data_IF_410723805033
#
_entry.id   IF_410723805033
#
_cell.length_a   1.000
_cell.length_b   1.000
_cell.length_c   1.000
_cell.angle_alpha   90.00
_cell.angle_beta   90.00
_cell.angle_gamma   90.00
#
_symmetry.space_group_name_H-M   'P 1'
#
loop_
_entity.id
_entity.type
_entity.pdbx_description
1 polymer ?
#
# COMPACT_ATOMS: atom_id res chain seq x y z
N UNK A 1 7.15 -97.77 -4.26
CA UNK A 1 6.08 -98.66 -5.73
C UNK A 1 5.64 -96.91 -6.37
N UNK A 2 5.86 -96.54 -7.03
CA UNK A 2 5.65 -96.06 -7.96
C UNK A 2 4.04 -95.58 -7.97
N UNK A 3 3.95 -93.97 -8.60
CA UNK A 3 3.79 -93.33 -10.12
C UNK A 3 3.40 -92.02 -9.59
N UNK A 4 4.29 -90.88 -10.04
CA UNK A 4 4.19 -90.58 -11.29
C UNK A 4 3.19 -88.95 -11.27
N UNK A 5 4.10 -88.52 -11.75
CA UNK A 5 3.67 -86.29 -11.68
C UNK A 5 3.23 -86.32 -13.29
N UNK A 6 2.43 -85.56 -13.24
CA UNK A 6 1.62 -85.11 -14.65
C UNK A 6 2.15 -83.68 -14.25
N UNK A 7 2.43 -82.49 -15.48
CA UNK A 7 2.29 -81.19 -15.33
C UNK A 7 1.76 -80.67 -16.10
N UNK A 8 0.85 -79.42 -15.05
CA UNK A 8 -0.30 -78.85 -16.21
C UNK A 8 0.33 -77.14 -15.70
N UNK A 9 1.08 -76.47 -16.14
CA UNK A 9 1.74 -74.84 -16.46
C UNK A 9 1.16 -74.48 -17.51
N UNK A 10 -0.26 -74.32 -17.47
CA UNK A 10 -0.80 -73.10 -18.20
C UNK A 10 -1.18 -71.82 -17.59
N UNK A 11 -0.71 -70.54 -17.97
CA UNK A 11 -0.52 -69.32 -18.03
C UNK A 11 -2.12 -69.04 -17.81
N UNK A 12 -1.77 -67.71 -16.51
CA UNK A 12 -2.53 -66.80 -16.28
C UNK A 12 -2.02 -65.81 -15.97
N UNK A 13 -1.51 -64.71 -17.60
CA UNK A 13 -1.42 -63.85 -17.82
C UNK A 13 -2.37 -62.92 -17.20
N UNK A 14 -2.29 -62.33 -15.97
CA UNK A 14 -2.94 -61.40 -15.25
C UNK A 14 -2.74 -59.84 -16.23
N UNK A 15 -3.43 -59.38 -16.84
CA UNK A 15 -3.12 -58.02 -16.94
C UNK A 15 -3.24 -57.14 -15.81
N UNK A 16 -2.29 -56.30 -15.85
CA UNK A 16 -2.43 -54.86 -14.71
C UNK A 16 -2.95 -54.32 -15.18
N UNK A 17 -3.92 -53.97 -15.05
CA UNK A 17 -4.39 -52.74 -15.46
C UNK A 17 -3.82 -51.45 -14.93
N UNK A 18 -2.83 -50.70 -14.93
CA UNK A 18 -2.54 -49.17 -13.94
C UNK A 18 -3.41 -48.22 -14.43
N UNK A 19 -4.58 -48.84 -12.95
CA UNK A 19 -5.54 -47.63 -12.39
C UNK A 19 -4.84 -46.22 -12.87
N UNK A 20 -4.14 -45.06 -13.97
CA UNK A 20 -4.21 -44.11 -13.49
C UNK A 20 -5.06 -42.90 -13.24
N UNK A 21 -5.41 -43.06 -11.92
CA UNK A 21 -5.90 -42.40 -11.43
C UNK A 21 -6.05 -40.67 -11.80
N UNK A 22 -6.80 -40.50 -12.56
CA UNK A 22 -6.84 -38.95 -12.84
C UNK A 22 -7.16 -38.12 -12.03
N UNK A 23 -6.12 -37.36 -11.48
CA UNK A 23 -6.48 -36.68 -10.26
C UNK A 23 -7.18 -35.06 -11.34
N UNK A 24 -8.17 -34.46 -10.77
CA UNK A 24 -9.42 -33.79 -11.71
C UNK A 24 -8.05 -32.41 -11.74
N UNK A 25 -7.71 -32.35 -12.94
CA UNK A 25 -6.97 -30.86 -13.38
C UNK A 25 -7.96 -29.63 -12.67
N UNK A 26 -8.31 -29.18 -11.31
CA UNK A 26 -8.49 -28.21 -10.86
C UNK A 26 -8.41 -27.20 -11.82
N UNK A 27 -9.40 -26.73 -12.51
CA UNK A 27 -9.17 -25.29 -13.32
C UNK A 27 -8.14 -24.45 -12.66
N UNK A 28 -6.94 -24.13 -13.09
CA UNK A 28 -5.74 -22.49 -12.75
C UNK A 28 -6.32 -21.69 -13.30
N UNK A 29 -8.42 -21.28 -13.45
CA UNK A 29 -8.82 -19.91 -13.71
C UNK A 29 -9.17 -19.82 -11.87
N UNK A 30 -7.76 -19.50 -11.64
CA UNK A 30 -7.91 -18.04 -10.58
C UNK A 30 -8.22 -17.01 -11.57
N UNK A 31 -9.76 -16.70 -11.08
CA UNK A 31 -10.51 -15.37 -10.92
C UNK A 31 -9.21 -14.31 -11.17
N UNK A 32 -9.32 -14.30 -12.67
CA UNK A 32 -8.62 -13.23 -12.84
C UNK A 32 -9.50 -12.06 -12.34
N UNK A 33 -9.22 -11.71 -11.30
CA UNK A 33 -10.12 -10.34 -10.92
C UNK A 33 -9.94 -9.56 -12.01
N UNK A 34 -11.00 -9.11 -12.90
CA UNK A 34 -11.22 -8.15 -13.73
C UNK A 34 -10.64 -7.19 -13.12
N UNK A 35 -9.83 -6.22 -13.72
CA UNK A 35 -8.97 -4.96 -13.25
C UNK A 35 -10.66 -4.38 -13.64
N UNK A 36 -11.24 -3.56 -12.46
CA UNK A 36 -11.94 -2.74 -12.37
C UNK A 36 -11.65 -1.49 -13.90
N UNK A 37 -12.51 -1.77 -15.02
CA UNK A 37 -12.75 -0.79 -16.15
C UNK A 37 -12.78 0.22 -15.04
N UNK A 38 -11.99 1.45 -15.30
CA UNK A 38 -12.32 2.93 -14.80
C UNK A 38 -13.34 3.23 -15.23
N UNK A 39 -14.62 2.74 -14.37
CA UNK A 39 -15.54 3.57 -14.50
C UNK A 39 -15.57 4.56 -13.78
N UNK A 40 -15.64 5.99 -14.51
CA UNK A 40 -15.57 7.26 -13.46
C UNK A 40 -16.10 7.45 -11.87
N UNK A 41 -16.10 6.80 -11.62
CA UNK A 41 -16.14 7.14 -10.12
C UNK A 41 -16.10 5.84 -8.99
N UNK A 42 -16.18 6.32 -7.54
CA UNK A 42 -15.59 6.15 -6.43
C UNK A 42 -15.65 4.59 -6.56
N UNK A 43 -14.96 3.79 -6.30
CA UNK A 43 -15.47 2.28 -5.70
C UNK A 43 -15.39 2.43 -4.37
N UNK A 44 -15.73 1.53 -3.62
CA UNK A 44 -16.27 1.45 -1.87
C UNK A 44 -16.16 0.07 -1.75
N UNK A 45 -15.52 -0.30 -1.18
CA UNK A 45 -14.75 -1.72 -0.93
C UNK A 45 -15.57 -1.95 1.27
N UNK A 46 -15.96 -2.57 1.45
CA UNK A 46 -15.40 -2.47 2.69
C UNK A 46 -14.81 -3.79 3.76
N UNK A 47 -13.76 -3.00 4.51
CA UNK A 47 -12.56 -4.51 4.65
C UNK A 47 -12.96 -5.24 5.78
N UNK A 48 -13.00 -3.84 6.67
CA UNK A 48 -13.31 -4.60 7.80
C UNK A 48 -14.75 -4.18 8.49
N UNK A 49 -15.53 -4.59 9.10
CA UNK A 49 -17.07 -3.35 10.14
C UNK A 49 -16.63 -2.46 10.08
N UNK A 50 -15.68 -1.56 10.34
CA UNK A 50 -15.62 0.04 10.66
C UNK A 50 -14.42 0.67 9.70
N UNK A 51 -13.90 -0.23 8.80
CA UNK A 51 -12.87 0.32 7.87
C UNK A 51 -13.32 -0.06 6.35
N UNK A 52 -13.35 0.74 5.77
CA UNK A 52 -13.49 0.65 4.23
C UNK A 52 -12.09 1.67 3.14
N UNK A 53 -12.38 1.37 2.04
CA UNK A 53 -11.12 1.58 1.55
C UNK A 53 -12.10 1.81 -0.23
N UNK A 54 -11.88 3.17 0.15
CA UNK A 54 -11.99 3.99 -1.94
C UNK A 54 -10.72 3.76 -2.59
N UNK A 55 -11.53 3.52 -3.54
CA UNK A 55 -10.54 3.48 -4.88
C UNK A 55 -11.49 3.94 -6.39
N UNK A 56 -10.44 4.49 -6.92
CA UNK A 56 -10.77 5.08 -8.40
C UNK A 56 -9.97 6.70 -7.76
N UNK A 57 -9.75 7.34 -6.79
CA UNK A 57 -9.57 8.62 -6.99
C UNK A 57 -7.96 9.04 -6.55
N UNK A 58 -7.09 8.73 -8.18
CA UNK A 58 -5.61 8.26 -7.83
C UNK A 58 -5.02 7.04 -6.97
N UNK A 59 -4.72 7.52 -5.53
CA UNK A 59 -5.06 6.81 -4.59
C UNK A 59 -5.76 5.72 -4.22
N UNK A 60 -5.29 4.53 -3.28
CA UNK A 60 -6.82 4.08 -2.87
C UNK A 60 -6.59 5.20 -1.09
N UNK A 61 -8.14 5.00 -0.46
CA UNK A 61 -8.53 5.83 0.45
C UNK A 61 -8.94 5.13 1.50
N UNK A 62 -8.33 5.36 2.54
CA UNK A 62 -8.86 4.46 3.86
C UNK A 62 -10.07 5.53 4.69
N UNK A 63 -11.09 5.02 5.32
CA UNK A 63 -12.32 5.19 6.09
C UNK A 63 -12.28 4.35 7.21
N UNK A 64 -11.87 4.88 8.49
CA UNK A 64 -12.01 4.33 9.23
C UNK A 64 -13.35 5.02 10.38
N UNK A 65 -14.43 4.39 10.22
CA UNK A 65 -15.54 5.46 11.20
C UNK A 65 -15.68 4.70 12.30
N UNK A 66 -16.41 4.88 13.13
CA UNK A 66 -17.29 5.13 14.64
C UNK A 66 -17.73 5.79 15.46
N UNK A 67 -18.42 5.98 16.48
CA UNK A 67 -19.25 6.93 17.11
C UNK A 67 -18.36 8.51 17.71
N UNK A 68 -17.31 8.10 17.46
CA UNK A 68 -16.77 9.42 17.85
C UNK A 68 -16.67 10.00 16.24
N UNK A 69 -16.50 9.75 15.41
CA UNK A 69 -16.14 10.58 13.96
C UNK A 69 -15.50 9.13 13.00
N UNK A 70 -15.19 9.49 11.89
CA UNK A 70 -14.13 8.92 10.56
C UNK A 70 -13.03 9.47 10.50
N UNK A 71 -11.86 8.63 10.59
CA UNK A 71 -10.93 9.18 10.42
C UNK A 71 -10.22 8.54 9.23
N UNK A 72 -9.79 9.37 7.84
CA UNK A 72 -9.17 8.91 7.03
C UNK A 72 -8.03 8.78 6.67
N UNK A 73 -7.48 7.96 6.11
CA UNK A 73 -5.98 7.58 5.63
C UNK A 73 -6.07 8.10 3.97
N UNK A 74 -5.66 8.98 4.08
CA UNK A 74 -5.41 9.86 2.14
C UNK A 74 -6.52 10.45 2.13
N UNK A 75 -6.40 11.31 0.99
CA UNK A 75 -7.41 12.21 0.42
C UNK A 75 -7.83 12.12 -1.25
N UNK A 76 -7.07 11.21 -2.15
CA UNK A 76 -7.38 11.12 -3.47
C UNK A 76 -6.57 12.52 -3.86
N UNK A 77 -7.05 12.30 -5.22
CA UNK A 77 -6.61 13.81 -6.25
C UNK A 77 -7.48 14.50 -5.99
N UNK A 78 -6.93 16.09 -5.99
CA UNK A 78 -7.62 17.09 -5.73
C UNK A 78 -9.28 17.46 -6.71
N UNK A 79 -9.22 16.95 -8.05
CA UNK A 79 -10.73 17.16 -8.66
C UNK A 79 -11.44 15.59 -8.55
N UNK A 80 -10.68 14.67 -7.35
CA UNK A 80 -11.86 13.88 -7.03
C UNK A 80 -12.66 14.21 -5.86
N UNK A 81 -11.93 15.32 -5.04
CA UNK A 81 -12.47 15.39 -3.91
C UNK A 81 -14.07 15.34 -3.51
N UNK A 82 -15.14 16.04 -4.52
CA UNK A 82 -15.97 15.98 -4.55
C UNK A 82 -16.95 14.34 -4.16
N UNK A 83 -16.36 13.87 -5.12
CA UNK A 83 -16.90 12.21 -5.41
C UNK A 83 -16.39 11.46 -4.36
N UNK A 84 -14.90 11.60 -3.76
CA UNK A 84 -14.32 11.29 -2.45
C UNK A 84 -15.75 11.85 -1.26
N UNK A 85 -16.09 12.85 -1.08
CA UNK A 85 -16.98 13.32 -0.06
C UNK A 85 -18.12 12.86 -0.48
N UNK A 86 -18.77 12.39 -1.12
CA UNK A 86 -20.25 11.63 -1.69
C UNK A 86 -19.92 10.68 -1.42
N UNK A 87 -18.82 9.69 -1.61
CA UNK A 87 -18.44 8.19 -0.93
C UNK A 87 -18.78 8.38 0.34
N UNK A 88 -17.89 9.04 1.54
CA UNK A 88 -17.80 8.47 2.53
C UNK A 88 -18.98 9.19 3.18
N UNK A 89 -19.67 9.79 2.55
CA UNK A 89 -21.10 10.46 3.65
C UNK A 89 -21.75 9.18 3.16
N UNK A 90 -22.12 8.16 1.94
CA UNK A 90 -22.62 7.04 1.58
C UNK A 90 -22.32 5.88 2.70
N UNK A 91 -20.96 6.09 3.12
CA UNK A 91 -20.82 4.65 4.25
C UNK A 91 -21.16 5.25 5.92
N UNK A 92 -21.07 6.91 6.27
CA UNK A 92 -21.32 7.44 7.63
C UNK A 92 -22.24 8.54 7.25
N UNK A 93 -22.60 9.16 8.29
CA UNK A 93 -23.09 10.53 8.78
C UNK A 93 -22.25 11.28 9.59
N UNK A 94 -21.52 10.49 10.68
CA UNK A 94 -20.55 10.94 11.23
C UNK A 94 -19.72 12.12 10.75
N UNK A 95 -18.74 13.03 11.39
CA UNK A 95 -17.54 14.14 10.92
C UNK A 95 -16.48 13.39 10.33
N UNK A 96 -16.08 13.69 9.80
CA UNK A 96 -14.14 13.89 9.68
C UNK A 96 -13.73 14.13 10.97
N UNK A 97 -13.34 13.39 11.67
CA UNK A 97 -12.35 13.88 12.97
C UNK A 97 -10.30 14.15 12.07
N UNK A 98 -9.87 13.56 11.89
CA UNK A 98 -8.77 13.43 11.64
C UNK A 98 -8.42 12.98 9.90
N UNK A 99 -7.26 13.69 9.13
CA UNK A 99 -6.71 13.16 8.11
C UNK A 99 -5.25 12.91 8.21
N UNK A 100 -5.27 11.41 7.72
CA UNK A 100 -3.30 11.03 8.27
C UNK A 100 -3.27 10.96 6.27
N UNK A 101 -2.03 11.68 6.28
CA UNK A 101 -1.72 11.57 4.68
C UNK A 101 -0.18 10.56 5.03
N UNK A 102 -0.35 9.53 4.34
CA UNK A 102 0.69 8.43 3.89
C UNK A 102 1.89 8.90 3.50
N UNK A 103 2.42 9.77 2.56
CA UNK A 103 3.06 10.76 1.71
C UNK A 103 2.37 12.31 1.30
N UNK A 104 3.53 12.40 0.27
CA UNK A 104 3.31 13.81 -0.03
C UNK A 104 2.82 13.96 -1.54
N UNK A 105 2.29 13.23 -2.04
CA UNK A 105 2.24 12.88 -3.89
C UNK A 105 0.81 13.24 -3.72
N UNK A 106 0.28 14.26 -5.17
CA UNK A 106 -0.78 14.38 -5.24
C UNK A 106 -2.52 13.77 -4.51
N UNK A 107 -1.95 12.71 -5.32
CA UNK A 107 -3.04 11.21 -4.58
C UNK A 107 -3.36 11.42 -3.34
N UNK A 108 -2.40 11.48 -2.54
CA UNK A 108 -2.28 11.32 -1.13
C UNK A 108 -3.14 12.89 -0.30
N UNK A 109 -2.48 14.05 -1.10
CA UNK A 109 -3.21 15.23 -0.01
C UNK A 109 -4.03 15.89 -1.07
N UNK A 110 -4.15 15.77 -2.37
CA UNK A 110 -4.43 16.69 -3.03
C UNK A 110 -6.35 17.10 -2.38
N UNK A 111 -7.34 15.88 -1.53
CA UNK A 111 -8.28 16.61 -1.14
C UNK A 111 -8.02 16.77 0.17
N UNK A 112 -7.40 17.23 0.81
CA UNK A 112 -7.41 17.44 1.56
C UNK A 112 -7.89 18.98 2.03
N UNK A 113 -7.88 19.97 2.04
CA UNK A 113 -8.63 21.01 1.74
C UNK A 113 -10.36 20.89 1.61
N UNK A 114 -10.72 20.29 0.81
CA UNK A 114 -12.05 19.62 0.87
C UNK A 114 -12.70 19.13 1.96
N UNK A 115 -12.28 18.01 2.01
CA UNK A 115 -12.81 17.21 3.26
C UNK A 115 -12.15 17.41 4.66
N UNK A 116 -11.20 18.13 4.90
CA UNK A 116 -10.80 18.96 5.61
C UNK A 116 -12.23 20.00 6.29
N UNK A 117 -12.44 20.55 5.65
CA UNK A 117 -13.61 21.92 5.57
C UNK A 117 -14.37 20.99 5.59
N UNK A 118 -15.24 19.90 5.20
CA UNK A 118 -16.31 18.88 5.66
C UNK A 118 -16.37 18.35 6.46
N UNK A 119 -15.01 17.76 7.51
CA UNK A 119 -14.82 17.66 8.44
C UNK A 119 -15.42 18.80 10.00
N UNK A 120 -14.49 17.62 11.29
CA UNK A 120 -14.78 18.52 12.13
C UNK A 120 -13.93 18.21 13.66
N UNK A 121 -12.54 19.03 13.86
CA UNK A 121 -12.03 18.40 14.54
C UNK A 121 -12.57 18.11 16.37
N UNK A 122 -11.71 17.52 16.94
CA UNK A 122 -12.18 16.71 18.33
C UNK A 122 -11.79 17.97 19.35
N UNK A 123 -10.74 18.54 18.94
CA UNK A 123 -9.71 19.56 19.51
C UNK A 123 -11.01 20.85 19.69
N UNK A 124 -11.87 20.94 21.08
CA UNK A 124 -12.40 22.54 21.04
C UNK A 124 -11.07 23.20 21.34
N UNK A 125 -11.13 24.44 20.33
CA UNK A 125 -10.68 25.44 20.80
C UNK A 125 -10.94 26.05 22.09
N UNK A 126 -9.65 26.51 22.73
CA UNK A 126 -9.52 27.42 24.40
C UNK A 126 -10.40 28.57 23.57
N UNK A 127 -10.86 29.00 24.40
CA UNK A 127 -11.82 30.16 24.35
C UNK A 127 -11.36 31.53 24.74
N UNK A 128 -9.79 31.60 24.78
CA UNK A 128 -8.93 32.34 25.22
C UNK A 128 -8.10 32.78 23.84
N UNK A 129 -8.10 31.90 22.51
CA UNK A 129 -7.18 32.23 21.32
C UNK A 129 -7.88 33.65 20.99
N UNK A 130 -8.46 34.44 21.69
CA UNK A 130 -9.34 35.87 20.94
C UNK A 130 -8.12 36.51 20.40
N UNK A 131 -8.26 36.85 19.31
CA UNK A 131 -7.50 38.57 18.84
C UNK A 131 -6.58 38.11 17.50
N UNK A 132 -6.68 36.63 17.19
CA UNK A 132 -5.86 36.51 15.98
C UNK A 132 -6.69 36.69 14.66
N UNK A 133 -7.30 38.16 14.58
CA UNK A 133 -8.51 38.29 14.13
C UNK A 133 -7.57 38.90 12.30
N UNK A 134 -8.05 38.00 11.77
CA UNK A 134 -7.29 38.83 10.02
C UNK A 134 -6.25 37.52 9.81
N UNK A 135 -6.40 36.37 10.55
CA UNK A 135 -5.09 35.24 9.39
C UNK A 135 -6.20 34.34 9.28
N UNK A 136 -5.56 34.16 7.86
CA UNK A 136 -6.34 32.27 6.99
C UNK A 136 -6.13 31.18 8.50
N UNK A 137 -5.85 31.20 9.48
CA UNK A 137 -5.94 30.63 10.42
C UNK A 137 -7.20 30.12 11.25
N UNK A 138 -8.06 31.26 11.40
CA UNK A 138 -9.79 31.10 11.71
C UNK A 138 -9.98 30.69 10.25
N UNK A 139 -10.06 30.05 9.21
CA UNK A 139 -10.91 29.20 8.37
C UNK A 139 -10.13 27.93 8.92
N UNK A 140 -9.85 27.51 9.55
CA UNK A 140 -9.30 26.09 9.41
C UNK A 140 -9.52 25.84 11.11
N UNK A 141 -10.78 26.66 11.62
CA UNK A 141 -10.69 26.34 12.87
C UNK A 141 -12.01 25.77 12.57
N UNK A 142 -12.40 24.74 13.00
CA UNK A 142 -13.34 23.80 13.29
C UNK A 142 -13.49 22.65 12.04
N UNK A 143 -12.27 22.65 10.76
CA UNK A 143 -12.01 21.92 10.22
C UNK A 143 -11.60 20.54 10.63
N UNK A 144 -11.42 19.24 10.30
CA UNK A 144 -10.82 18.24 10.68
C UNK A 144 -9.29 18.50 11.00
N UNK A 145 -8.65 17.96 11.95
CA UNK A 145 -6.95 18.37 11.62
C UNK A 145 -6.64 17.02 10.58
N UNK A 146 -5.29 17.41 10.24
CA UNK A 146 -4.74 16.69 9.74
C UNK A 146 -3.47 16.34 9.51
N UNK A 147 -2.78 15.09 9.65
CA UNK A 147 -1.49 14.78 10.17
C UNK A 147 -1.21 13.91 9.17
N UNK A 148 0.82 14.59 9.66
CA UNK A 148 1.02 13.78 8.90
C UNK A 148 3.22 14.09 9.28
N UNK A 149 3.62 13.84 8.97
CA UNK A 149 5.69 13.51 8.45
C UNK A 149 5.57 15.09 7.88
N UNK A 150 6.74 15.67 8.62
CA UNK A 150 6.35 16.87 8.38
C UNK A 150 7.53 17.61 7.26
N UNK A 151 7.97 16.19 6.55
CA UNK A 151 8.28 16.31 5.15
C UNK A 151 7.25 16.57 4.19
N UNK A 152 5.76 15.79 4.48
CA UNK A 152 4.94 16.31 3.75
C UNK A 152 4.42 17.91 4.11
N UNK A 153 4.29 18.59 5.33
CA UNK A 153 4.11 20.20 5.31
C UNK A 153 5.16 20.48 4.69
N UNK A 154 6.62 20.08 4.59
CA UNK A 154 7.35 21.14 4.09
C UNK A 154 7.14 21.39 2.44
N UNK A 155 7.29 20.02 1.91
CA UNK A 155 6.74 20.04 0.67
C UNK A 155 4.96 20.68 -0.20
N UNK A 156 3.86 20.55 0.91
CA UNK A 156 2.49 21.08 0.47
C UNK A 156 3.10 22.91 0.67
N UNK A 157 4.10 23.11 1.70
CA UNK A 157 4.47 24.64 2.14
C UNK A 157 5.05 25.31 1.42
N UNK A 158 5.46 24.74 0.35
CA UNK A 158 6.47 25.33 -0.55
C UNK A 158 6.21 25.18 -2.12
N UNK A 159 5.26 24.43 -2.16
CA UNK A 159 4.10 24.34 -3.47
C UNK A 159 3.16 25.38 -3.07
N UNK A 160 3.28 26.18 -4.87
CA UNK A 160 1.70 27.07 -4.58
C UNK A 160 0.50 26.35 -5.07
N UNK A 161 0.86 24.79 -5.15
CA UNK A 161 -0.70 23.62 -5.63
C UNK A 161 -1.69 23.96 -4.32
N UNK A 162 -1.02 23.73 -3.51
CA UNK A 162 -2.22 23.22 -2.08
C UNK A 162 -2.21 24.46 -1.52
N UNK A 163 -3.48 24.64 -1.10
CA UNK A 163 -3.86 25.83 -0.25
C UNK A 163 -3.34 25.79 1.21
N UNK A 164 -3.48 26.37 1.85
CA UNK A 164 -2.81 26.48 2.96
C UNK A 164 -4.16 25.89 4.16
N UNK A 165 -5.39 25.69 3.73
CA UNK A 165 -6.06 25.07 4.28
C UNK A 165 -6.14 23.62 4.18
N UNK A 166 -5.26 23.10 3.53
CA UNK A 166 -4.85 21.60 2.84
C UNK A 166 -3.87 21.42 3.73
N UNK A 167 -2.92 21.96 4.26
CA UNK A 167 -1.49 21.61 4.95
C UNK A 167 -1.90 20.83 6.24
N UNK A 168 -0.90 19.89 6.67
CA UNK A 168 -0.68 19.22 8.13
C UNK A 168 -0.66 20.55 8.79
N UNK A 169 -1.87 20.03 10.14
CA UNK A 169 -2.02 20.92 11.22
C UNK A 169 -1.57 20.22 12.13
N UNK A 170 -1.02 18.87 12.02
CA UNK A 170 -0.48 18.68 13.04
C UNK A 170 0.62 17.10 12.55
N UNK A 171 2.41 18.16 12.07
CA UNK A 171 3.08 17.45 11.97
C UNK A 171 3.98 16.78 12.73
N UNK A 172 4.63 15.51 13.12
CA UNK A 172 5.37 14.77 13.45
C UNK A 172 6.52 14.30 12.85
N UNK A 173 7.25 14.52 13.46
CA UNK A 173 8.75 14.20 13.48
C UNK A 173 9.70 13.16 14.33
N UNK A 174 10.92 12.55 13.46
CA UNK A 174 11.55 11.37 14.16
C UNK A 174 10.89 9.56 14.07
N UNK A 175 11.89 8.97 14.65
CA UNK A 175 11.45 7.56 14.41
C UNK A 175 10.13 7.44 15.52
N UNK A 176 9.72 8.23 16.22
CA UNK A 176 8.68 7.68 17.40
C UNK A 176 7.53 7.61 16.37
N UNK A 177 7.21 6.21 17.28
CA UNK A 177 5.45 6.30 16.98
C UNK A 177 4.88 6.93 17.03
N UNK A 178 3.69 7.50 16.01
CA UNK A 178 2.82 8.71 16.42
C UNK A 178 1.53 8.23 16.74
N UNK A 179 0.40 8.51 17.75
CA UNK A 179 -0.48 7.55 18.08
C UNK A 179 -1.71 8.33 17.92
N UNK A 180 -2.97 7.66 17.81
CA UNK A 180 -4.06 8.53 18.11
C UNK A 180 -5.14 7.39 18.28
N UNK A 181 -5.72 7.79 19.68
CA UNK A 181 -6.79 6.95 20.46
C UNK A 181 -8.32 7.12 19.92
N UNK A 182 -9.04 6.49 18.86
CA UNK A 182 -10.22 7.26 18.16
C UNK A 182 -10.85 5.78 18.22
N UNK A 183 -12.31 5.96 18.66
CA UNK A 183 -13.39 5.18 18.19
C UNK A 183 -13.14 3.62 18.62
N UNK A 184 -12.39 3.80 19.75
CA UNK A 184 -11.83 2.35 20.63
C UNK A 184 -11.07 1.97 19.95
N UNK A 185 -10.42 1.92 19.27
CA UNK A 185 -8.92 1.75 17.85
C UNK A 185 -7.71 2.64 18.29
N UNK A 186 -6.66 1.94 18.61
CA UNK A 186 -5.31 2.86 18.53
C UNK A 186 -4.62 3.11 17.34
N UNK A 187 -4.50 4.02 16.55
CA UNK A 187 -4.39 4.25 15.33
C UNK A 187 -2.70 4.63 15.21
N UNK A 188 -1.79 3.89 14.69
CA UNK A 188 -0.37 3.93 14.89
C UNK A 188 0.25 4.63 13.49
N UNK A 189 1.22 5.28 13.71
CA UNK A 189 2.24 5.90 12.32
C UNK A 189 3.42 5.58 12.74
N UNK A 190 3.95 5.17 11.45
CA UNK A 190 5.31 4.45 11.23
C UNK A 190 6.27 4.81 10.61
N UNK A 191 6.53 6.25 10.53
CA UNK A 191 7.82 7.20 9.64
C UNK A 191 8.89 6.01 9.01
N UNK A 192 8.76 6.06 8.24
CA UNK A 192 9.99 5.13 6.82
C UNK A 192 10.67 6.22 6.50
N UNK A 193 11.87 6.48 6.44
CA UNK A 193 12.64 7.65 6.28
C UNK A 193 13.22 8.01 4.75
N UNK A 194 13.23 6.56 4.20
CA UNK A 194 13.75 6.49 2.87
C UNK A 194 13.07 5.68 1.78
N UNK A 195 12.09 5.33 1.74
CA UNK A 195 11.36 4.38 1.16
C UNK A 195 10.89 4.66 -0.24
N UNK A 196 9.49 4.94 -0.57
CA UNK A 196 9.34 5.41 -1.88
C UNK A 196 10.21 6.91 -1.81
N UNK A 197 9.86 7.38 -0.93
CA UNK A 197 10.72 9.23 -0.01
C UNK A 197 11.23 9.02 1.08
N UNK A 198 11.42 10.50 1.79
CA UNK A 198 11.76 10.99 2.83
C UNK A 198 10.15 11.07 3.88
N UNK A 199 9.10 10.98 3.52
CA UNK A 199 7.97 11.56 3.89
C UNK A 199 7.30 10.08 4.28
N UNK A 200 7.30 9.22 3.50
CA UNK A 200 6.48 8.01 3.91
C UNK A 200 5.95 7.64 5.34
N UNK A 201 4.79 6.96 5.12
CA UNK A 201 4.53 6.84 6.52
C UNK A 201 3.03 5.60 6.40
N UNK A 202 3.64 4.68 7.31
CA UNK A 202 3.02 3.47 7.52
C UNK A 202 1.62 3.65 8.76
N UNK A 203 0.71 3.53 8.36
CA UNK A 203 -1.19 3.33 9.42
C UNK A 203 -1.64 2.34 9.63
N UNK A 204 -1.13 1.75 10.83
CA UNK A 204 -2.10 0.79 11.63
C UNK A 204 -2.98 0.80 12.66
N UNK A 205 -4.16 0.06 12.10
CA UNK A 205 -5.43 0.78 13.00
C UNK A 205 -5.15 -0.60 13.79
N UNK A 206 -4.88 -0.87 15.01
CA UNK A 206 -4.50 -1.84 15.69
C UNK A 206 -5.50 -3.23 16.23
N UNK A 207 -6.68 -2.73 16.75
CA UNK A 207 -8.13 -3.34 16.96
C UNK A 207 -8.76 -4.02 15.52
N UNK A 208 -9.06 -3.05 14.35
CA UNK A 208 -9.25 -3.19 13.06
C UNK A 208 -8.45 -4.59 12.09
N UNK A 209 -7.04 -4.78 13.04
CA UNK A 209 -6.05 -5.24 12.18
C UNK A 209 -5.52 -4.93 10.35
N UNK A 210 -5.80 -3.54 10.74
CA UNK A 210 -5.28 -2.90 9.10
C UNK A 210 -4.26 -2.09 8.76
N UNK A 211 -3.37 -2.26 7.99
CA UNK A 211 -2.00 -1.66 7.70
C UNK A 211 -2.77 -1.01 6.47
N UNK A 212 -2.02 0.48 6.24
CA UNK A 212 -1.80 1.47 4.87
C UNK A 212 -0.67 1.45 4.68
N UNK A 213 -0.22 1.43 3.89
CA UNK A 213 0.82 1.44 3.18
C UNK A 213 1.86 2.16 2.54
N UNK A 214 0.39 3.40 1.95
CA UNK A 214 0.62 4.39 1.29
C UNK A 214 1.49 3.71 -0.33
N UNK A 215 2.23 4.59 -0.79
CA UNK A 215 3.49 4.31 -1.79
C UNK A 215 3.94 2.86 -1.71
N UNK A 216 4.75 3.12 -0.39
CA UNK A 216 5.67 1.96 -0.11
C UNK A 216 5.15 0.28 -0.49
N UNK A 217 3.99 0.12 -1.11
CA UNK A 217 3.75 -1.17 -1.64
C UNK A 217 2.48 -0.56 -2.30
N UNK A 218 3.08 -1.00 -4.02
CA UNK A 218 2.17 -0.98 -5.57
C UNK A 218 1.83 -2.09 -5.87
N UNK A 219 0.84 -2.75 -5.79
CA UNK A 219 0.39 -4.21 -6.49
C UNK A 219 0.47 -4.12 -8.15
N UNK A 220 0.54 -3.05 -8.30
CA UNK A 220 0.14 -2.76 -9.89
C UNK A 220 1.73 -2.50 -10.47
N UNK A 221 2.67 -2.11 -10.30
CA UNK A 221 3.70 -1.65 -10.80
C UNK A 221 5.02 -2.05 -9.75
N UNK A 222 6.75 -1.87 -10.19
CA UNK A 222 7.40 -1.98 -9.43
C UNK A 222 7.58 -0.62 -8.68
N UNK A 223 8.14 -0.20 -7.47
CA UNK A 223 7.79 0.55 -6.70
C UNK A 223 9.13 1.84 -7.21
N UNK A 224 7.87 2.79 -7.37
CA UNK A 224 8.53 4.17 -7.36
C UNK A 224 9.86 4.27 -6.48
N UNK A 225 11.05 4.88 -6.94
CA UNK A 225 11.49 4.81 -5.84
C UNK A 225 12.32 6.44 -6.18
N UNK A 226 11.80 7.83 -5.48
CA UNK A 226 11.35 9.32 -5.45
C UNK A 226 12.99 9.65 -5.19
N UNK A 227 14.44 9.94 -5.64
CA UNK A 227 15.41 9.59 -5.57
C UNK A 227 15.21 11.06 -5.16
N UNK A 228 14.84 12.53 -5.35
CA UNK A 228 14.75 13.56 -5.29
C UNK A 228 14.09 14.14 -3.82
N UNK A 229 13.44 13.05 -3.50
CA UNK A 229 12.80 13.62 -2.28
C UNK A 229 13.27 12.39 -1.39
N UNK A 230 14.54 11.86 -1.11
CA UNK A 230 15.17 10.82 -0.35
C UNK A 230 14.63 9.36 -0.29
N UNK A 231 14.14 8.99 -1.34
CA UNK A 231 13.86 7.63 -1.41
C UNK A 231 14.97 6.80 -1.73
N UNK A 232 14.84 5.99 -1.65
CA UNK A 232 15.84 4.84 -1.71
C UNK A 232 15.62 3.21 -2.10
N UNK A 233 15.88 2.65 -2.84
CA UNK A 233 16.02 1.02 -2.99
C UNK A 233 16.40 0.19 -1.74
N UNK A 234 17.50 0.53 -0.91
CA UNK A 234 17.26 0.08 0.60
C UNK A 234 16.51 0.36 1.42
N UNK A 235 16.03 1.54 1.54
CA UNK A 235 15.28 1.89 2.50
C UNK A 235 13.46 1.30 2.00
N UNK A 236 13.17 1.50 1.05
CA UNK A 236 12.28 0.63 0.10
C UNK A 236 11.90 -0.56 0.83
N UNK A 237 13.22 -1.43 1.02
CA UNK A 237 13.04 -2.88 1.53
C UNK A 237 13.31 -2.69 2.72
N UNK A 238 13.98 -1.84 3.32
CA UNK A 238 13.43 -2.29 5.01
C UNK A 238 11.83 -1.42 5.33
N UNK A 239 11.20 -0.79 4.35
CA UNK A 239 9.81 -0.14 4.87
C UNK A 239 9.15 -1.27 4.56
N UNK A 240 9.19 -2.42 3.23
CA UNK A 240 8.57 -3.87 3.26
C UNK A 240 8.46 -4.37 4.10
N UNK A 241 10.19 -4.69 5.06
CA UNK A 241 10.19 -5.94 6.19
C UNK A 241 9.52 -4.94 7.10
N UNK A 242 9.52 -3.36 7.53
CA UNK A 242 8.46 -3.18 8.06
C UNK A 242 7.05 -3.67 8.55
N UNK A 243 6.53 -3.49 7.48
CA UNK A 243 5.10 -4.27 6.82
C UNK A 243 4.82 -5.49 7.29
N UNK A 244 6.47 -6.68 7.01
CA UNK A 244 6.20 -7.78 7.18
C UNK A 244 6.07 -8.00 9.12
N UNK A 245 7.26 -7.50 9.85
CA UNK A 245 6.98 -7.40 11.34
C UNK A 245 5.60 -6.87 11.54
N UNK A 246 4.71 -6.58 11.05
CA UNK A 246 3.97 -5.70 11.46
C UNK A 246 3.04 -6.41 11.33
N UNK A 247 2.40 -7.34 10.58
CA UNK A 247 1.66 -8.04 9.75
C UNK A 247 1.56 -9.54 10.38
N UNK A 248 0.61 -10.02 10.82
CA UNK A 248 -0.06 -11.19 10.92
C UNK A 248 -0.49 -12.31 10.03
N UNK A 249 0.35 -13.65 9.88
CA UNK A 249 -0.19 -14.24 8.70
C UNK A 249 -1.56 -14.91 8.79
N UNK A 250 -2.44 -15.33 8.24
CA UNK A 250 -3.37 -16.18 8.43
C UNK A 250 -2.85 -17.37 8.87
N UNK A 251 -3.56 -17.96 9.84
CA UNK A 251 -3.04 -18.92 10.56
C UNK A 251 -3.70 -20.49 9.32
N UNK A 252 -3.15 -21.66 9.06
CA UNK A 252 -3.14 -22.26 7.95
C UNK A 252 -4.29 -23.29 8.28
N UNK A 253 -4.55 -23.48 9.52
CA UNK A 253 -5.68 -24.63 10.16
C UNK A 253 -6.51 -24.24 11.13
N UNK A 254 -6.58 -22.44 11.28
CA UNK A 254 -7.61 -21.75 11.75
C UNK A 254 -8.58 -21.58 10.90
N UNK A 255 -9.38 -21.46 10.76
CA UNK A 255 -10.66 -21.37 9.85
C UNK A 255 -11.02 -19.83 10.63
N UNK A 256 -10.36 -18.97 10.70
CA UNK A 256 -10.74 -17.54 10.96
C UNK A 256 -10.09 -16.92 9.97
N UNK A 257 -10.65 -15.61 9.83
CA UNK A 257 -10.52 -14.67 9.43
C UNK A 257 -9.04 -13.39 9.70
N UNK A 258 -8.64 -14.15 10.95
CA UNK A 258 -7.86 -13.43 11.59
C UNK A 258 -6.02 -13.36 10.96
N UNK A 259 -6.22 -12.52 9.89
CA UNK A 259 -5.01 -11.58 9.72
C UNK A 259 -5.25 -10.55 9.09
N UNK A 260 -3.78 -9.90 9.28
CA UNK A 260 -3.28 -8.40 9.14
C UNK A 260 -4.03 -8.32 7.54
N UNK A 261 -4.86 -7.57 7.53
CA UNK A 261 -4.70 -6.87 5.87
C UNK A 261 -3.95 -5.74 5.41
N UNK A 262 -3.50 -5.50 4.24
CA UNK A 262 -2.38 -4.67 3.65
C UNK A 262 -3.24 -3.70 2.50
N UNK A 263 -3.48 -2.67 3.11
CA UNK A 263 -4.17 -1.80 2.12
C UNK A 263 -2.67 -0.76 1.32
N UNK A 264 -2.60 -1.29 -0.10
CA UNK A 264 -1.46 -0.53 -0.56
C UNK A 264 -1.65 0.68 -0.99
N UNK A 265 -0.85 1.81 -1.75
CA UNK A 265 -1.08 3.45 -1.99
C UNK A 265 -2.00 3.12 -3.64
N UNK A 266 -1.90 1.90 -4.19
CA UNK A 266 -2.35 1.12 -5.69
C UNK A 266 -2.64 -0.33 -5.31
N UNK A 267 -3.16 -0.80 -6.49
CA UNK A 267 -4.06 -1.55 -6.07
C UNK A 267 -5.07 -2.56 -5.18
N UNK A 268 -5.35 -3.87 -5.16
CA UNK A 268 -6.35 -4.57 -4.23
C UNK A 268 -5.59 -4.88 -3.11
N UNK A 269 -6.14 -4.79 -2.02
CA UNK A 269 -6.18 -5.34 -0.32
C UNK A 269 -5.38 -6.27 -0.87
N UNK A 270 -4.10 -6.58 0.14
CA UNK A 270 -3.11 -7.44 0.65
C UNK A 270 -3.67 -7.52 2.10
N UNK A 271 -2.25 -9.19 1.92
CA UNK A 271 -1.82 -9.64 3.39
C UNK A 271 -0.50 -9.88 3.41
N UNK A 272 -0.33 -10.58 4.14
CA UNK A 272 1.47 -10.64 4.42
C UNK A 272 2.43 -11.58 2.99
N UNK A 273 1.48 -11.97 2.75
CA UNK A 273 1.95 -13.28 1.57
C UNK A 273 2.65 -12.26 0.60
N UNK A 274 1.32 -11.57 0.10
CA UNK A 274 2.04 -10.67 -1.07
C UNK A 274 2.96 -9.52 -0.97
N UNK A 275 3.11 -9.20 0.70
CA UNK A 275 4.05 -7.89 0.77
C UNK A 275 5.34 -8.66 0.96
N UNK A 276 5.59 -9.84 1.39
CA UNK A 276 6.43 -10.95 0.89
C UNK A 276 6.87 -11.10 -0.33
N UNK A 277 5.55 -11.31 -1.36
CA UNK A 277 6.62 -11.79 -2.66
C UNK A 277 7.02 -10.46 -3.51
N UNK A 278 6.12 -9.30 -2.96
CA UNK A 278 6.26 -8.06 -3.42
C UNK A 278 8.25 -7.63 -3.26
N UNK A 279 8.50 -7.63 -1.49
CA UNK A 279 10.07 -7.71 -1.10
C UNK A 279 10.68 -8.40 -1.59
N UNK A 280 10.78 -9.80 -2.08
CA UNK A 280 10.96 -10.75 -2.48
C UNK A 280 11.74 -10.15 -4.02
N UNK A 281 10.72 -10.17 -4.69
CA UNK A 281 10.76 -9.62 -5.84
C UNK A 281 11.56 -8.51 -5.99
N UNK A 282 11.47 -7.67 -5.34
CA UNK A 282 12.29 -5.92 -5.09
C UNK A 282 13.58 -6.44 -4.80
N UNK A 283 14.38 -7.17 -3.82
CA UNK A 283 15.40 -7.45 -3.07
C UNK A 283 16.46 -7.99 -4.52
N UNK A 284 15.27 -9.45 -5.20
CA UNK A 284 15.97 -10.21 -6.45
C UNK A 284 16.60 -8.87 -7.45
N UNK A 285 15.36 -7.96 -7.45
CA UNK A 285 16.37 -7.33 -8.62
C UNK A 285 17.02 -6.22 -7.82
N UNK A 286 17.27 -5.77 -6.86
CA UNK A 286 18.34 -5.22 -6.36
C UNK A 286 19.67 -5.65 -6.16
N UNK A 287 19.51 -7.05 -5.96
CA UNK A 287 20.65 -7.55 -5.82
C UNK A 287 21.37 -8.06 -7.17
N UNK A 288 20.45 -8.42 -8.30
CA UNK A 288 21.52 -8.66 -9.39
C UNK A 288 21.96 -7.22 -10.16
N UNK A 289 21.38 -6.08 -10.33
CA UNK A 289 21.81 -4.58 -10.04
C UNK A 289 23.11 -4.24 -9.71
N UNK A 290 22.78 -4.84 -8.47
CA UNK A 290 24.12 -4.71 -7.53
C UNK A 290 25.16 -5.53 -8.04
N UNK A 291 25.09 -6.66 -8.31
CA UNK A 291 25.87 -7.75 -8.97
C UNK A 291 26.74 -7.01 -10.08
N UNK A 292 25.61 -6.54 -11.08
CA UNK A 292 26.05 -6.41 -12.23
C UNK A 292 26.97 -5.07 -12.01
N UNK A 293 26.95 -3.85 -11.55
CA UNK A 293 27.65 -2.77 -11.18
C UNK A 293 28.95 -3.37 -10.56
N UNK A 294 28.83 -3.85 -9.36
CA UNK A 294 30.29 -5.01 -9.04
C UNK A 294 30.88 -5.15 -9.81
N UNK A 295 30.93 -5.94 -10.97
CA UNK A 295 31.47 -6.29 -12.47
C UNK A 295 31.33 -4.98 -13.76
N UNK A 296 31.34 -3.45 -13.03
CA UNK A 296 31.62 -2.79 -13.72
C UNK A 296 30.87 -2.54 -14.85
N UNK A 297 29.67 -3.26 -15.13
CA UNK A 297 28.84 -2.66 -16.03
C UNK A 297 27.79 -1.63 -15.86
N UNK A 298 27.62 -0.73 -17.08
CA UNK A 298 27.16 1.05 -17.21
C UNK A 298 25.25 0.30 -17.25
N UNK A 299 24.77 1.69 -17.02
CA UNK A 299 23.40 1.26 -16.95
C UNK A 299 22.95 1.07 -18.37
N UNK A 300 23.23 1.22 -19.34
CA UNK A 300 23.08 0.77 -20.75
C UNK A 300 23.14 -0.81 -20.83
N UNK A 301 24.14 -1.29 -20.29
CA UNK A 301 24.57 -2.52 -20.42
C UNK A 301 23.54 -3.40 -19.26
N UNK A 302 23.18 -2.68 -18.20
CA UNK A 302 22.52 -3.26 -16.92
C UNK A 302 20.98 -4.09 -17.62
N UNK A 303 20.45 -2.24 -18.31
CA UNK A 303 19.28 -2.51 -19.07
C UNK A 303 18.84 -3.32 -19.85
N UNK A 304 19.86 -3.73 -20.93
CA UNK A 304 19.60 -4.98 -21.85
C UNK A 304 20.05 -6.06 -21.26
N UNK A 305 20.70 -6.36 -19.96
CA UNK A 305 20.70 -7.40 -19.39
C UNK A 305 19.46 -7.84 -18.71
N UNK A 306 18.21 -7.17 -18.67
CA UNK A 306 17.13 -7.12 -17.96
C UNK A 306 17.37 -8.09 -16.87
N UNK A 307 17.67 -6.91 -15.81
CA UNK A 307 17.70 -8.15 -13.96
C UNK A 307 15.90 -8.31 -13.38
N UNK A 308 15.08 -7.35 -14.53
CA UNK A 308 13.45 -7.86 -14.11
C UNK A 308 13.24 -8.78 -14.74
N UNK A 309 13.70 -9.48 -15.81
CA UNK A 309 12.60 -9.94 -16.96
C UNK A 309 11.56 -11.32 -16.31
N UNK A 310 11.97 -11.45 -14.92
CA UNK A 310 10.89 -12.31 -14.22
C UNK A 310 9.48 -12.32 -14.26
N UNK A 311 9.37 -10.53 -13.94
CA UNK A 311 8.56 -9.71 -12.95
C UNK A 311 8.04 -9.03 -14.23
N UNK A 312 8.54 -8.31 -14.91
CA UNK A 312 7.97 -7.35 -16.21
C UNK A 312 6.89 -7.69 -16.25
N UNK A 313 6.28 -8.95 -16.42
CA UNK A 313 5.21 -8.70 -17.28
C UNK A 313 4.02 -8.82 -16.01
N UNK A 314 3.89 -8.19 -15.04
CA UNK A 314 3.66 -8.39 -13.84
C UNK A 314 3.45 -6.72 -13.43
N UNK A 315 4.38 -6.15 -13.30
CA UNK A 315 4.97 -5.42 -12.21
C UNK A 315 5.51 -3.92 -13.01
N UNK A 316 6.10 -4.54 -14.56
CA UNK A 316 7.05 -3.41 -14.86
C UNK A 316 6.31 -3.00 -17.15
N UNK A 317 5.23 -2.61 -17.12
CA UNK A 317 4.79 -1.99 -18.44
C UNK A 317 6.27 -1.38 -19.26
N UNK A 318 6.31 -1.58 -20.79
CA UNK A 318 7.22 -0.81 -21.27
C UNK A 318 7.27 0.36 -21.96
N UNK A 319 5.70 0.99 -21.55
CA UNK A 319 4.97 1.93 -21.73
C UNK A 319 4.24 2.90 -20.62
N UNK A 320 4.36 3.73 -20.63
CA UNK A 320 3.56 4.86 -19.32
C UNK A 320 4.31 5.93 -18.82
N UNK A 321 3.86 5.70 -17.25
CA UNK A 321 4.22 7.08 -16.05
C UNK A 321 5.64 6.50 -15.48
N UNK A 322 5.77 5.19 -15.65
CA UNK A 322 6.80 4.25 -15.41
C UNK A 322 6.65 2.99 -15.54
N UNK A 323 8.05 3.01 -16.22
CA UNK A 323 8.53 1.87 -16.93
C UNK A 323 9.82 0.65 -16.03
N UNK A 324 9.92 -0.27 -16.96
CA UNK A 324 10.58 -1.28 -16.24
C UNK A 324 12.17 -0.91 -16.21
N UNK A 325 12.49 0.17 -17.46
CA UNK A 325 13.68 0.86 -17.81
C UNK A 325 13.94 1.76 -16.38
N UNK A 326 12.60 2.63 -16.17
CA UNK A 326 12.89 3.76 -14.90
C UNK A 326 12.88 3.24 -13.78
N UNK A 327 12.60 1.93 -13.70
CA UNK A 327 12.64 1.56 -12.27
C UNK A 327 14.01 0.84 -12.17
N UNK A 328 14.83 0.19 -13.30
CA UNK A 328 15.93 -0.15 -13.52
C UNK A 328 16.86 0.69 -13.02
N UNK A 329 16.27 2.08 -14.08
CA UNK A 329 17.18 3.34 -13.89
C UNK A 329 17.41 4.29 -12.26
N UNK A 330 16.19 3.90 -11.69
CA UNK A 330 15.93 4.52 -10.19
C UNK A 330 16.75 3.50 -9.11
N UNK A 331 16.87 2.10 -9.29
CA UNK A 331 17.44 1.35 -8.41
C UNK A 331 19.43 1.33 -8.74
N UNK A 332 19.73 1.84 -10.21
CA UNK A 332 20.89 1.91 -10.41
C UNK A 332 21.64 2.93 -10.02
N UNK A 333 20.78 3.89 -9.99
CA UNK A 333 20.87 5.38 -9.22
C UNK A 333 20.84 5.39 -7.76
N UNK A 334 19.87 4.51 -6.99
CA UNK A 334 20.47 4.80 -6.01
C UNK A 334 21.40 4.13 -4.90
N UNK A 335 21.83 2.61 -5.88
CA UNK A 335 22.82 1.86 -5.55
C UNK A 335 24.27 3.05 -5.71
N UNK A 336 24.38 3.65 -6.54
CA UNK A 336 25.63 4.29 -7.57
C UNK A 336 25.32 5.37 -6.71
N UNK A 337 24.71 6.38 -6.15
CA UNK A 337 24.56 7.75 -5.48
C UNK A 337 25.80 7.51 -4.10
N UNK A 338 26.30 8.33 -4.21
CA UNK A 338 27.44 8.28 -2.89
C UNK A 338 26.66 8.61 -1.39
N UNK A 339 26.85 7.96 -0.29
CA UNK A 339 26.05 7.89 0.45
C UNK A 339 26.77 9.34 1.29
#
# INVERSE_FOLDING_TARGET
MHASVGPGWLRAIGCLLAAVAAYPLYPTDRLRAQQPQQSGGIETIQVRPNVWMLAGAGGNIVVHVGWMGAVLVDTGAAEMSDQVLSAIQRITDTRIRFIINTGADPEHVGGNAVLARAGRTLLRYAPNAGNFAGSDFQTNFGAAGIMAQENVLTRMSASDTYPATGWPTEAFTGARVRSLYLNGDGVQMFHQPAAHSDADTIVFFRRADVIVAGDILDLRHFPIIDLENGGTIDGEIAALNRLIDLTVPPAPLVWHEDRTLVIPGHGRIADQADVVEYRDMVTVIRDRIADMIKRGMSLEQIKRADPAKGYRRQYGPETGPWTNDMFVTAVYRSLTAKS
#
